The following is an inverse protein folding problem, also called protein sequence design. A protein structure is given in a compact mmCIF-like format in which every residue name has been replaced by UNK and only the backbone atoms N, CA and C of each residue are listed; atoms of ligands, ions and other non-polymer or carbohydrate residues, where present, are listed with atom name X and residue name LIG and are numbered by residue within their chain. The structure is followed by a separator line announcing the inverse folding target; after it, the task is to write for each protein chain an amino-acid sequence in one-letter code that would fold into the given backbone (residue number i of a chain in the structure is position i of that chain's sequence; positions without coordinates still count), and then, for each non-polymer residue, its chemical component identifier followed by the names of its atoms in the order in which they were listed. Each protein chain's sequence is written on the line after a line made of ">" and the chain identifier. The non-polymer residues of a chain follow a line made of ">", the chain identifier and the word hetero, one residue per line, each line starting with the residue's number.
data_IF_024452928514
#
_entry.id   IF_024452928514
#
_cell.length_a   1.000
_cell.length_b   1.000
_cell.length_c   1.000
_cell.angle_alpha   90.00
_cell.angle_beta   90.00
_cell.angle_gamma   90.00
#
_symmetry.space_group_name_H-M   'P 1'
#
loop_
_entity.id
_entity.type
_entity.pdbx_description
1 polymer ?
#
# COMPACT_ATOMS: atom_id res chain seq x y z
N UNK A 1 -32.69 -3.07 -13.49
CA UNK A 1 -32.36 -3.55 -12.41
C UNK A 1 -31.01 -3.24 -12.73
N UNK A 2 -29.51 -2.24 -12.28
CA UNK A 2 -28.34 -2.70 -12.16
C UNK A 2 -28.04 -2.25 -10.67
N UNK A 3 -27.82 -3.18 -9.88
CA UNK A 3 -27.47 -3.56 -8.55
C UNK A 3 -25.85 -3.55 -8.75
N UNK A 4 -24.80 -3.39 -7.85
CA UNK A 4 -23.52 -3.50 -7.95
C UNK A 4 -22.63 -2.05 -8.80
N UNK A 5 -21.31 -1.52 -8.03
CA UNK A 5 -20.63 -1.84 -6.96
C UNK A 5 -20.50 -0.55 -6.34
N UNK A 6 -19.72 -0.81 -5.19
CA UNK A 6 -19.71 -0.61 -3.99
C UNK A 6 -18.91 0.81 -4.38
N UNK A 7 -19.13 1.56 -2.98
CA UNK A 7 -17.84 3.18 -3.10
C UNK A 7 -16.59 2.49 -2.74
N UNK A 8 -16.07 2.39 -3.38
CA UNK A 8 -14.72 2.03 -3.31
C UNK A 8 -13.98 3.19 -3.18
N UNK A 9 -13.62 3.73 -2.21
CA UNK A 9 -12.41 4.55 -2.04
C UNK A 9 -11.59 4.99 -2.46
N UNK A 10 -11.34 3.75 -3.70
CA UNK A 10 -9.70 3.50 -4.12
C UNK A 10 -9.92 3.37 -4.96
N UNK A 11 -9.29 2.92 -5.81
CA UNK A 11 -9.40 2.58 -7.31
C UNK A 11 -8.76 1.23 -7.41
N UNK A 12 -9.86 0.13 -8.10
CA UNK A 12 -9.07 -1.14 -8.14
C UNK A 12 -8.07 -1.43 -9.62
N UNK A 13 -8.11 -0.22 -10.20
CA UNK A 13 -6.82 -0.05 -11.74
C UNK A 13 -5.64 -0.26 -10.79
N UNK A 14 -4.87 -1.75 -11.49
CA UNK A 14 -3.66 -1.86 -11.34
C UNK A 14 -2.91 -0.73 -12.29
N UNK A 15 -1.46 -0.16 -11.57
CA UNK A 15 -0.76 0.29 -12.10
C UNK A 15 0.85 -0.29 -11.65
N UNK A 16 1.40 -0.11 -12.27
CA UNK A 16 3.02 -1.03 -12.71
C UNK A 16 3.64 -0.39 -11.69
N UNK A 17 4.03 -0.79 -10.26
CA UNK A 17 4.48 0.02 -9.47
C UNK A 17 6.07 -1.11 -9.05
N UNK A 18 7.36 0.02 -9.49
CA UNK A 18 8.61 -1.04 -9.52
C UNK A 18 9.14 -1.47 -7.83
N UNK A 19 9.84 -2.38 -7.70
CA UNK A 19 10.41 -2.64 -6.42
C UNK A 19 11.06 -1.68 -5.67
N UNK A 20 11.83 -0.76 -6.25
CA UNK A 20 12.56 0.80 -5.90
C UNK A 20 11.43 1.76 -5.87
N UNK A 21 10.44 1.83 -6.33
CA UNK A 21 9.41 2.79 -5.62
C UNK A 21 8.63 2.01 -4.74
N UNK A 22 8.23 1.16 -4.51
CA UNK A 22 7.86 0.71 -3.06
C UNK A 22 8.55 0.95 -2.32
N UNK A 23 9.94 0.49 -2.27
CA UNK A 23 10.82 0.85 -1.17
C UNK A 23 11.42 2.59 -1.27
N UNK A 24 11.11 3.06 -2.02
CA UNK A 24 11.29 4.68 -1.66
C UNK A 24 10.40 4.90 -1.34
N UNK A 25 8.80 5.19 -1.80
CA UNK A 25 7.52 5.35 -1.13
C UNK A 25 7.67 4.51 0.81
N UNK A 26 8.09 3.99 1.02
CA UNK A 26 8.02 2.76 2.68
C UNK A 26 9.32 3.97 2.97
N UNK A 27 10.28 3.67 2.73
CA UNK A 27 11.63 4.56 3.14
C UNK A 27 11.59 5.75 3.12
N UNK A 28 10.89 6.56 2.35
CA UNK A 28 10.69 8.00 2.40
C UNK A 28 9.64 8.48 3.54
N UNK A 29 9.19 7.65 4.18
CA UNK A 29 8.22 7.67 4.79
C UNK A 29 8.38 8.23 6.46
N UNK A 30 9.08 9.19 6.98
CA UNK A 30 9.06 9.57 8.11
C UNK A 30 8.55 9.58 8.98
N UNK A 31 6.97 8.63 8.66
CA UNK A 31 6.12 8.56 10.19
C UNK A 31 7.08 7.46 11.31
N UNK A 32 7.16 8.29 12.42
CA UNK A 32 8.11 8.15 13.18
C UNK A 32 8.17 6.87 14.14
N UNK A 33 7.93 6.07 13.81
CA UNK A 33 7.79 4.99 14.47
C UNK A 33 8.03 3.83 13.33
N UNK A 34 7.94 3.90 12.24
CA UNK A 34 8.58 2.36 11.27
C UNK A 34 10.01 2.11 11.37
N UNK A 35 10.56 1.01 12.00
CA UNK A 35 11.78 0.88 12.28
C UNK A 35 12.66 -0.21 10.65
N UNK A 36 13.78 0.04 10.68
CA UNK A 36 14.07 -0.46 9.40
C UNK A 36 13.45 -2.07 9.04
N UNK A 37 13.29 -2.85 9.95
CA UNK A 37 12.47 -4.10 9.73
C UNK A 37 10.70 -4.12 9.68
N UNK A 38 10.39 -3.17 9.76
CA UNK A 38 8.72 -3.23 9.81
C UNK A 38 8.80 -2.18 8.45
N UNK A 39 9.56 -1.98 8.40
CA UNK A 39 10.06 -0.98 6.24
C UNK A 39 9.66 -1.87 5.65
N UNK A 40 10.72 -3.42 5.84
CA UNK A 40 11.23 -4.33 4.95
C UNK A 40 9.93 -5.26 4.96
N UNK A 41 9.59 -5.46 6.20
CA UNK A 41 8.07 -6.29 5.70
C UNK A 41 7.05 -5.82 5.35
N UNK A 42 6.64 -4.42 5.33
CA UNK A 42 5.75 -3.55 4.49
C UNK A 42 6.35 -3.81 3.01
N UNK A 43 7.49 -3.25 2.57
CA UNK A 43 7.83 -3.67 1.40
C UNK A 43 7.80 -5.02 1.11
N UNK A 44 8.19 -5.93 1.47
CA UNK A 44 7.81 -7.48 1.33
C UNK A 44 6.55 -7.86 1.26
N UNK A 45 5.81 -7.38 1.80
CA UNK A 45 4.59 -8.07 2.11
C UNK A 45 3.15 -7.20 0.89
N UNK A 46 3.89 -5.51 0.03
CA UNK A 46 3.35 -5.31 -1.05
C UNK A 46 4.11 -5.53 -2.12
N UNK A 47 5.16 -5.97 -2.05
CA UNK A 47 5.99 -7.00 -3.38
C UNK A 47 5.06 -8.10 -3.65
N UNK A 48 5.08 -9.20 -2.77
CA UNK A 48 4.11 -10.42 -2.64
C UNK A 48 2.47 -10.40 -2.88
N UNK A 49 1.53 -9.11 -2.84
CA UNK A 49 0.56 -8.34 -3.42
C UNK A 49 0.47 -8.22 -4.84
N UNK A 50 1.37 -8.12 -5.14
CA UNK A 50 1.69 -7.84 -6.84
C UNK A 50 1.11 -8.84 -7.22
N UNK A 51 0.36 -8.67 -8.57
CA UNK A 51 0.04 -9.28 -9.90
C UNK A 51 1.12 -9.98 -10.37
N UNK A 52 0.86 -10.97 -11.40
CA UNK A 52 2.33 -11.34 -11.85
C UNK A 52 3.16 -10.43 -12.59
N UNK A 53 2.54 -9.48 -13.17
CA UNK A 53 3.03 -8.07 -14.34
C UNK A 53 3.32 -6.79 -13.19
N UNK A 54 4.02 -7.34 -11.83
CA UNK A 54 4.71 -6.35 -11.19
C UNK A 54 3.30 -4.74 -11.29
N UNK A 55 2.19 -5.44 -11.05
CA UNK A 55 0.94 -4.20 -11.03
C UNK A 55 0.21 -4.62 -9.81
N UNK A 56 -0.26 -3.67 -9.06
CA UNK A 56 -0.76 -3.64 -7.68
C UNK A 56 -1.83 -2.48 -7.97
N UNK A 57 -2.98 -2.44 -7.35
CA UNK A 57 -3.84 -1.74 -6.70
C UNK A 57 -4.03 -0.85 -5.73
N UNK A 58 -4.20 0.89 -5.61
CA UNK A 58 -4.80 0.96 -4.40
C UNK A 58 -5.12 0.47 -3.52
N UNK A 59 -6.28 -0.27 -3.86
CA UNK A 59 -7.19 -1.32 -3.10
C UNK A 59 -6.15 -2.07 -2.23
N UNK A 60 -5.80 -3.41 -3.51
CA UNK A 60 -4.83 -4.24 -2.64
C UNK A 60 -3.72 -3.50 -1.91
N UNK A 61 -2.99 -2.41 -2.10
CA UNK A 61 -2.45 -2.04 -1.28
C UNK A 61 -3.08 -1.83 -0.02
N UNK A 62 -4.31 -0.94 0.15
CA UNK A 62 -5.01 -0.69 1.70
C UNK A 62 -5.03 -2.19 2.33
N UNK A 63 -5.39 -3.27 1.60
CA UNK A 63 -5.83 -4.32 2.20
C UNK A 63 -4.48 -5.12 2.95
N UNK A 64 -3.38 -5.12 2.30
CA UNK A 64 -2.32 -5.11 2.62
C UNK A 64 -2.07 -4.46 3.90
N UNK A 65 -1.73 -3.07 4.10
CA UNK A 65 -1.71 -2.26 5.49
C UNK A 65 -2.16 -2.91 6.36
N UNK A 66 -4.15 -2.77 6.10
CA UNK A 66 -4.70 -3.64 6.76
C UNK A 66 -4.38 -4.44 7.33
N UNK A 67 -4.21 -5.75 6.75
CA UNK A 67 -3.61 -6.92 7.22
C UNK A 67 -2.37 -7.12 8.12
N UNK A 68 -1.51 -5.96 7.81
CA UNK A 68 -0.44 -5.66 8.88
C UNK A 68 -0.79 -5.25 9.95
N UNK A 69 -1.44 -3.90 9.85
CA UNK A 69 -2.06 -3.52 11.07
C UNK A 69 -2.73 -4.54 11.81
N UNK A 70 -3.66 -5.69 11.31
CA UNK A 70 -4.55 -6.64 12.11
C UNK A 70 -3.61 -6.97 13.01
N UNK A 71 -2.32 -7.66 12.51
CA UNK A 71 -1.56 -8.34 12.78
C UNK A 71 -0.23 -7.94 13.61
N UNK A 72 -0.49 -6.52 13.97
CA UNK A 72 0.09 -5.89 14.98
C UNK A 72 1.61 -5.43 14.36
N UNK A 73 2.04 -5.35 13.29
CA UNK A 73 3.03 -5.11 12.49
C UNK A 73 3.64 -3.70 12.29
N UNK A 74 2.22 -3.12 11.81
CA UNK A 74 1.76 -1.82 11.78
C UNK A 74 1.26 -0.63 12.64
N UNK A 75 1.53 0.38 12.98
CA UNK A 75 0.35 1.51 13.62
C UNK A 75 -0.57 1.63 12.71
N UNK A 76 -1.88 2.08 13.36
CA UNK A 76 -2.81 3.04 12.57
C UNK A 76 -2.77 4.25 12.17
N UNK A 77 -1.36 4.73 12.60
CA UNK A 77 -1.10 5.64 11.92
C UNK A 77 0.08 5.51 10.98
N UNK A 78 0.74 4.31 10.76
CA UNK A 78 1.69 4.19 10.02
C UNK A 78 1.12 3.60 8.65
N UNK A 79 -0.07 3.12 8.64
CA UNK A 79 -1.13 2.33 8.36
C UNK A 79 -1.64 3.72 7.13
N UNK A 80 -2.49 4.56 7.75
CA UNK A 80 -2.73 5.98 7.28
C UNK A 80 -1.80 6.57 6.79
N UNK A 81 -0.34 7.16 6.92
CA UNK A 81 0.43 7.60 6.43
C UNK A 81 0.89 6.90 5.08
N UNK A 82 1.34 5.25 5.04
CA UNK A 82 1.28 4.77 3.85
C UNK A 82 0.13 4.99 2.96
N UNK A 83 -0.53 4.86 3.13
CA UNK A 83 -1.93 4.97 2.73
C UNK A 83 -2.01 6.66 1.39
N UNK A 84 -1.57 7.43 2.17
CA UNK A 84 -1.57 8.79 2.00
C UNK A 84 -0.54 8.82 0.81
N UNK A 85 0.74 8.78 1.16
CA UNK A 85 1.90 8.29 0.35
C UNK A 85 1.17 7.50 -0.89
N UNK A 86 0.97 6.22 -1.15
CA UNK A 86 0.59 5.58 -2.09
C UNK A 86 -0.31 6.05 -2.67
N UNK A 87 -1.59 6.82 -2.23
CA UNK A 87 -2.29 7.54 -2.89
C UNK A 87 -1.80 9.11 -3.62
N UNK A 88 -1.13 9.45 -3.03
CA UNK A 88 -0.35 11.03 -3.94
C UNK A 88 0.45 10.44 -5.02
N UNK A 89 1.17 9.51 -5.08
CA UNK A 89 2.12 8.70 -5.74
C UNK A 89 0.84 8.13 -7.18
N UNK A 90 -0.12 7.45 -6.98
CA UNK A 90 -1.15 6.96 -7.91
C UNK A 90 -2.16 8.14 -8.56
N UNK A 91 -1.74 9.52 -7.75
CA UNK A 91 -2.73 10.70 -8.57
C UNK A 91 -1.53 11.02 -9.63
N UNK A 92 -0.10 11.06 -9.34
CA UNK A 92 1.02 11.66 -10.29
C UNK A 92 1.08 10.69 -11.34
N UNK A 93 0.45 9.40 -10.97
CA UNK A 93 0.96 8.43 -12.84
C UNK A 93 -0.45 9.09 -13.95
#
# INVERSE_FOLDING_TARGET
>A
MSIFGSSTKYSTTGHHLHSEAVRHLVSQHKVASLNYHDEQTVELAILAARDGQHMISLQKIRDVLHHLRVSGKISHDDKEGLMTVFKNYYNQL
#
